data_IF_555937238924
#
_entry.id   IF_555937238924
#
_cell.length_a   1.000
_cell.length_b   1.000
_cell.length_c   1.000
_cell.angle_alpha   90.00
_cell.angle_beta   90.00
_cell.angle_gamma   90.00
#
_symmetry.space_group_name_H-M   'P 1'
#
loop_
_entity.id
_entity.type
_entity.pdbx_description
1 polymer ?
#
# COMPACT_ATOMS: atom_id res chain seq x y z
N UNK A 1 0.67 -38.61 -3.60
CA UNK A 1 1.45 -37.80 -3.15
C UNK A 1 2.49 -36.55 -4.65
N UNK A 2 1.03 -35.95 -5.14
CA UNK A 2 1.06 -35.02 -5.70
C UNK A 2 1.09 -33.55 -6.11
N UNK A 3 1.22 -32.76 -4.53
CA UNK A 3 0.70 -32.23 -3.79
C UNK A 3 1.67 -30.84 -3.36
N UNK A 4 3.49 -31.35 -3.61
CA UNK A 4 4.66 -30.91 -2.71
C UNK A 4 5.19 -29.99 -3.62
N UNK A 5 5.09 -30.58 -5.12
CA UNK A 5 6.46 -29.76 -6.04
C UNK A 5 5.54 -29.05 -6.85
N UNK A 6 3.96 -29.02 -6.95
CA UNK A 6 2.90 -27.40 -7.39
C UNK A 6 3.00 -26.41 -6.42
N UNK A 7 3.49 -26.62 -4.97
CA UNK A 7 3.34 -25.32 -4.09
C UNK A 7 4.80 -25.15 -4.09
N UNK A 8 5.80 -25.63 -4.38
CA UNK A 8 7.10 -25.37 -4.23
C UNK A 8 7.78 -24.63 -6.02
N UNK A 9 6.90 -24.79 -6.83
CA UNK A 9 7.18 -24.11 -7.84
C UNK A 9 6.32 -22.72 -7.92
N UNK A 10 5.11 -22.46 -7.50
CA UNK A 10 4.44 -21.51 -7.60
C UNK A 10 5.00 -20.71 -6.40
N UNK A 11 5.79 -20.61 -5.05
CA UNK A 11 5.91 -20.07 -4.05
C UNK A 11 7.42 -19.38 -4.57
N UNK A 12 8.28 -20.14 -5.35
CA UNK A 12 9.26 -19.71 -6.12
C UNK A 12 9.16 -18.50 -7.36
N UNK A 13 8.40 -18.92 -7.89
CA UNK A 13 7.88 -17.89 -8.67
C UNK A 13 7.16 -16.36 -7.94
N UNK A 14 6.10 -16.78 -7.68
CA UNK A 14 5.36 -15.47 -6.97
C UNK A 14 5.92 -14.72 -5.76
N UNK A 15 7.51 -15.18 -5.29
CA UNK A 15 8.04 -14.55 -4.34
C UNK A 15 8.79 -12.80 -4.89
N UNK A 16 9.50 -13.87 -5.59
CA UNK A 16 10.48 -13.19 -7.05
C UNK A 16 10.09 -12.47 -7.62
N UNK A 17 8.61 -12.92 -7.76
CA UNK A 17 8.44 -11.22 -8.84
C UNK A 17 7.47 -10.24 -7.65
N UNK A 18 7.16 -10.52 -6.19
CA UNK A 18 6.99 -9.38 -5.50
C UNK A 18 8.51 -8.78 -5.09
N UNK A 19 9.48 -9.30 -4.66
CA UNK A 19 10.71 -8.78 -4.29
C UNK A 19 11.12 -7.49 -5.89
N UNK A 20 10.68 -8.26 -6.98
CA UNK A 20 10.70 -7.74 -8.28
C UNK A 20 9.85 -6.18 -7.97
N UNK A 21 8.70 -5.91 -7.97
CA UNK A 21 8.02 -5.32 -7.68
C UNK A 21 8.13 -4.47 -6.69
N UNK A 22 8.74 -4.73 -5.42
CA UNK A 22 9.05 -3.69 -4.42
C UNK A 22 10.37 -3.18 -5.09
N UNK A 23 11.95 -3.49 -5.08
CA UNK A 23 12.47 -2.72 -6.26
C UNK A 23 12.23 -1.80 -7.10
N UNK A 24 11.06 -2.37 -8.25
CA UNK A 24 11.04 -1.08 -8.88
C UNK A 24 10.24 -0.11 -8.79
N UNK A 25 9.30 -0.12 -7.59
CA UNK A 25 8.81 1.29 -7.16
C UNK A 25 9.60 1.64 -6.45
N UNK A 26 10.64 0.96 -5.59
CA UNK A 26 11.83 1.83 -5.05
C UNK A 26 12.50 2.59 -5.41
N UNK A 27 12.94 2.53 -6.94
CA UNK A 27 13.72 2.95 -7.75
C UNK A 27 12.78 3.88 -8.60
N UNK A 28 12.04 3.93 -8.49
CA UNK A 28 11.14 4.88 -9.45
C UNK A 28 10.70 6.07 -8.55
N UNK A 29 10.59 5.71 -7.36
CA UNK A 29 10.06 6.78 -6.52
C UNK A 29 11.35 7.79 -5.50
N UNK A 30 12.60 7.06 -5.95
CA UNK A 30 14.01 7.50 -6.00
C UNK A 30 14.43 8.25 -7.33
N UNK A 31 13.69 7.91 -7.96
CA UNK A 31 14.01 8.61 -9.88
C UNK A 31 12.53 10.08 -9.58
N UNK A 32 11.68 9.95 -8.70
CA UNK A 32 11.01 11.28 -8.26
C UNK A 32 9.50 10.87 -8.95
N UNK A 33 9.34 9.59 -9.10
CA UNK A 33 7.97 9.68 -9.16
C UNK A 33 6.87 9.08 -8.20
N UNK A 34 6.80 10.09 -7.53
CA UNK A 34 6.08 10.06 -6.25
C UNK A 34 4.74 9.11 -6.30
N UNK A 35 4.06 9.45 -7.72
CA UNK A 35 2.87 8.75 -7.93
C UNK A 35 2.79 7.21 -7.53
N UNK A 36 3.93 6.43 -7.24
CA UNK A 36 4.52 5.39 -6.82
C UNK A 36 4.33 5.01 -5.55
N UNK A 37 4.31 5.89 -4.76
CA UNK A 37 4.01 5.54 -3.50
C UNK A 37 2.96 4.50 -2.60
N UNK A 38 1.50 5.31 -3.53
CA UNK A 38 0.16 4.85 -3.15
C UNK A 38 0.32 3.24 -3.83
N UNK A 39 0.83 3.00 -4.77
CA UNK A 39 0.71 1.54 -5.32
C UNK A 39 2.01 0.71 -4.31
N UNK A 40 2.94 1.35 -4.00
CA UNK A 40 3.88 0.46 -3.25
C UNK A 40 3.35 0.15 -1.92
N UNK A 41 2.45 1.36 -1.30
CA UNK A 41 1.41 0.97 -0.22
C UNK A 41 0.78 -0.56 -0.42
N UNK A 42 0.09 -0.67 -2.07
CA UNK A 42 -0.98 -1.83 -2.12
C UNK A 42 0.13 -2.73 -1.74
N UNK A 43 1.06 -3.03 -2.33
CA UNK A 43 2.00 -4.24 -2.02
C UNK A 43 2.24 -4.60 -1.11
N UNK A 44 2.61 -3.55 -0.17
CA UNK A 44 2.88 -4.00 1.15
C UNK A 44 1.76 -5.00 1.98
N UNK A 45 0.24 -4.32 1.71
CA UNK A 45 -1.03 -4.61 2.28
C UNK A 45 -1.32 -5.68 1.39
N UNK A 46 -0.85 -5.71 0.39
CA UNK A 46 -1.54 -7.47 -0.18
C UNK A 46 0.04 -8.46 0.70
N UNK A 47 1.06 -8.20 0.90
CA UNK A 47 2.01 -8.72 1.66
C UNK A 47 1.70 -9.25 3.40
N UNK A 48 0.75 -8.51 3.97
CA UNK A 48 -0.05 -8.12 4.98
C UNK A 48 1.15 -7.01 6.08
N UNK A 49 2.10 -6.86 5.25
CA UNK A 49 2.82 -5.41 5.95
C UNK A 49 2.24 -4.13 6.33
N UNK A 50 1.11 -3.84 7.37
CA UNK A 50 0.10 -2.89 7.29
C UNK A 50 0.57 -1.94 7.69
N UNK A 51 1.54 -2.26 8.69
CA UNK A 51 2.74 -0.98 8.92
C UNK A 51 3.13 0.09 7.86
N UNK A 52 4.15 -0.76 7.04
CA UNK A 52 4.26 0.08 5.99
C UNK A 52 3.38 0.31 4.69
N UNK A 53 2.70 -0.58 4.25
CA UNK A 53 1.42 0.27 4.04
C UNK A 53 0.86 1.46 4.68
N UNK A 54 0.43 1.67 5.95
CA UNK A 54 0.27 2.88 6.23
C UNK A 54 0.99 3.75 6.25
N UNK A 55 2.33 3.36 6.23
CA UNK A 55 3.80 4.56 5.98
C UNK A 55 3.22 4.94 4.35
N UNK A 56 3.38 4.32 3.87
CA UNK A 56 3.52 4.68 2.39
C UNK A 56 1.96 5.43 1.95
N UNK A 57 0.73 5.36 2.73
CA UNK A 57 -0.22 5.68 2.50
C UNK A 57 -0.20 7.24 3.18
N UNK A 58 0.39 7.45 3.98
CA UNK A 58 0.59 8.58 5.09
C UNK A 58 1.25 9.51 4.46
N UNK A 59 2.44 9.31 3.71
CA UNK A 59 3.54 9.94 2.73
C UNK A 59 2.97 10.21 1.37
N UNK A 60 1.87 9.46 0.85
CA UNK A 60 1.20 9.83 -0.32
C UNK A 60 0.50 10.85 0.26
N UNK A 61 -0.46 10.63 1.23
CA UNK A 61 -1.29 12.07 1.69
C UNK A 61 -0.97 13.00 2.12
N UNK A 62 0.48 13.24 2.49
CA UNK A 62 0.90 14.44 2.65
C UNK A 62 1.95 15.22 1.06
N UNK A 63 1.66 14.45 0.05
CA UNK A 63 2.19 14.89 -1.27
C UNK A 63 0.43 15.53 -1.92
N UNK A 64 -0.38 15.40 -1.24
CA UNK A 64 -1.85 15.50 -1.72
C UNK A 64 -2.26 13.98 -2.88
N UNK A 65 -1.25 12.96 -2.74
CA UNK A 65 -2.16 12.18 -3.77
C UNK A 65 -3.37 11.47 -3.46
N UNK A 66 -4.38 11.70 -4.32
CA UNK A 66 -5.94 11.17 -3.90
C UNK A 66 -5.71 9.70 -3.54
N UNK A 67 -4.77 8.52 -4.02
CA UNK A 67 -5.19 7.22 -3.80
C UNK A 67 -4.31 7.02 -2.00
N UNK A 68 -3.39 7.50 -2.16
CA UNK A 68 -2.91 8.09 -0.13
C UNK A 68 -4.16 8.01 0.16
N UNK A 69 -4.64 9.36 -0.03
CA UNK A 69 -5.79 9.95 1.00
C UNK A 69 -6.77 8.93 1.14
N UNK A 70 -7.37 8.13 -0.50
CA UNK A 70 -8.81 7.59 0.22
C UNK A 70 -8.12 5.88 1.25
N UNK A 71 -7.06 5.33 0.75
CA UNK A 71 -6.09 4.50 1.21
C UNK A 71 -6.12 4.65 2.95
N UNK A 72 -5.60 5.83 3.21
CA UNK A 72 -5.51 6.36 4.71
C UNK A 72 -6.67 6.12 4.78
N UNK A 73 -7.50 6.85 4.63
CA UNK A 73 -8.96 7.24 4.48
C UNK A 73 -9.65 5.85 5.31
N UNK A 74 -9.37 4.92 4.58
CA UNK A 74 -9.80 3.53 4.44
C UNK A 74 -9.31 2.96 5.59
N UNK A 75 -7.95 2.91 5.83
CA UNK A 75 -7.31 2.41 7.20
C UNK A 75 -8.32 2.82 8.39
N UNK A 76 -8.45 4.85 8.40
CA UNK A 76 -9.00 5.18 9.74
C UNK A 76 -10.11 4.74 9.73
N UNK A 77 -10.98 4.32 8.63
CA UNK A 77 -12.47 4.20 8.53
C UNK A 77 -12.84 2.44 8.97
N UNK A 78 -12.14 1.70 8.55
CA UNK A 78 -12.16 0.40 9.10
C UNK A 78 -11.06 -0.23 10.11
N UNK A 79 -10.10 0.53 11.10
CA UNK A 79 -9.25 0.31 11.48
C UNK A 79 -8.44 -0.88 11.22
N UNK A 80 -8.06 -0.34 10.26
CA UNK A 80 -6.39 -1.51 10.13
C UNK A 80 -5.33 -0.73 10.63
N UNK A 81 -4.82 -1.87 10.70
CA UNK A 81 -3.22 -1.06 11.37
C UNK A 81 -3.45 -0.14 12.81
N UNK A 82 -4.15 0.96 12.38
CA UNK A 82 -4.52 1.87 13.50
C UNK A 82 -5.91 2.01 14.11
N UNK A 83 -6.45 2.63 15.48
CA UNK A 83 -7.28 2.74 15.56
C UNK A 83 -8.48 3.01 15.10
N UNK A 84 -9.87 2.26 14.92
CA UNK A 84 -10.78 3.44 14.17
C UNK A 84 -11.25 4.59 14.59
N UNK A 85 -11.15 5.40 13.85
CA UNK A 85 -11.20 6.79 13.78
C UNK A 85 -12.39 7.28 12.41
N UNK A 86 -13.54 7.58 12.56
CA UNK A 86 -14.43 8.01 11.46
C UNK A 86 -13.84 9.91 11.42
N UNK A 87 -13.73 10.51 12.46
CA UNK A 87 -13.52 12.30 12.26
C UNK A 87 -12.46 12.08 11.42
N UNK A 88 -10.94 11.55 11.87
CA UNK A 88 -10.46 11.78 10.93
C UNK A 88 -10.35 10.91 9.33
N UNK A 89 -11.19 9.52 9.09
CA UNK A 89 -11.72 9.43 8.05
C UNK A 89 -12.32 10.25 6.99
N UNK A 90 -13.54 10.79 7.72
CA UNK A 90 -13.90 11.80 6.98
C UNK A 90 -13.39 13.27 6.66
N UNK A 91 -12.45 13.46 7.84
CA UNK A 91 -11.33 14.67 7.71
C UNK A 91 -10.74 14.56 6.13
N UNK A 92 -9.67 12.75 6.06
CA UNK A 92 -9.43 12.71 4.84
C UNK A 92 -10.17 12.92 3.52
N UNK A 93 -11.22 12.13 3.41
CA UNK A 93 -11.94 12.34 2.26
C UNK A 93 -12.64 13.67 2.49
N UNK A 94 -12.57 14.58 3.18
CA UNK A 94 -13.01 15.90 2.67
C UNK A 94 -11.67 16.86 1.88
N UNK A 95 -10.46 16.26 2.48
CA UNK A 95 -8.81 17.07 1.62
C UNK A 95 -9.26 15.84 -0.18
N UNK A 96 -9.41 14.86 0.00
CA UNK A 96 -9.32 14.27 -1.10
C UNK A 96 -10.50 14.70 -2.20
N UNK A 97 -11.99 15.52 -2.15
CA UNK A 97 -12.84 16.03 -2.85
C UNK A 97 -12.69 17.32 -3.03
N UNK A 98 -11.50 18.15 -2.62
CA UNK A 98 -11.77 19.38 -2.82
C UNK A 98 -10.30 20.10 -4.01
N UNK A 99 -10.27 19.16 -5.02
CA UNK A 99 -9.85 18.56 -6.01
C UNK A 99 -10.34 18.47 -7.54
#
# INVERSE_FOLDING_TARGET
MWNLLFHFSFDFNWNGMIDCAFRTYHRGIEAGYKELIPLLGELYEQNDDLENAYRCYLEAALINDLNGIKNLSRMYKKGIYVQKDEKKAKKLNMLSKKR
#
